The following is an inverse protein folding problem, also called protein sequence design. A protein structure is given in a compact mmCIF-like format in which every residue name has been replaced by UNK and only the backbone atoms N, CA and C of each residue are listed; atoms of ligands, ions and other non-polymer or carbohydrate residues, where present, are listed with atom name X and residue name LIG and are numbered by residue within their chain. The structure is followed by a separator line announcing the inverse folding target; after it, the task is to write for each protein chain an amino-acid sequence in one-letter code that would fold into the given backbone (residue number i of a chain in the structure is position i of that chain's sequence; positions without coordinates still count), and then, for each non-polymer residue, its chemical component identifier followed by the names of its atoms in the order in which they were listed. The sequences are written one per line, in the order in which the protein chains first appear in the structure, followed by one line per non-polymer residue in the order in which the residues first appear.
data_IF_444254051249
#
_entry.id   IF_444254051249
#
_cell.length_a   1.000
_cell.length_b   1.000
_cell.length_c   1.000
_cell.angle_alpha   90.00
_cell.angle_beta   90.00
_cell.angle_gamma   90.00
#
_symmetry.space_group_name_H-M   'P 1'
#
loop_
_entity.id
_entity.type
_entity.pdbx_description
1 polymer ?
#
# COMPACT_ATOMS: atom_id res chain seq x y z
N UNK A 1 19.11 13.08 5.19
CA UNK A 1 17.46 12.59 5.25
C UNK A 1 16.70 13.53 4.93
N UNK A 2 16.64 14.88 6.11
CA UNK A 2 15.83 16.31 6.25
C UNK A 2 16.79 17.12 5.53
N UNK A 3 15.99 17.86 4.92
CA UNK A 3 16.70 19.27 4.47
C UNK A 3 16.74 20.81 6.22
N UNK A 4 17.50 21.69 5.44
CA UNK A 4 17.46 22.56 6.23
C UNK A 4 16.18 23.36 6.89
N UNK A 5 15.10 23.18 6.22
CA UNK A 5 13.49 23.44 6.82
C UNK A 5 12.99 22.47 7.20
N UNK A 6 13.16 20.98 8.11
CA UNK A 6 12.81 20.41 8.68
C UNK A 6 11.86 19.19 8.11
N UNK A 7 11.87 19.18 6.63
CA UNK A 7 11.14 18.63 5.58
C UNK A 7 12.29 17.36 4.79
N UNK A 8 12.02 16.16 4.29
CA UNK A 8 12.69 15.34 3.54
C UNK A 8 13.59 16.15 2.48
N UNK A 9 14.93 15.89 2.58
CA UNK A 9 15.73 16.24 1.92
C UNK A 9 15.55 15.19 0.10
N UNK A 10 14.89 16.07 -1.20
CA UNK A 10 15.14 15.78 -2.05
C UNK A 10 15.68 14.92 -2.88
N UNK A 11 16.93 15.03 -2.71
CA UNK A 11 18.75 14.67 -3.00
C UNK A 11 18.00 12.92 -2.55
N UNK A 12 17.48 12.49 -0.83
CA UNK A 12 17.71 11.51 -0.45
C UNK A 12 16.43 10.89 -1.39
N UNK A 13 15.43 11.61 -1.09
CA UNK A 13 14.09 10.99 -2.24
C UNK A 13 14.39 10.34 -3.44
N UNK A 14 15.51 10.61 -3.93
CA UNK A 14 15.35 10.57 -5.44
C UNK A 14 16.42 9.22 -5.18
N UNK A 15 17.38 8.87 -4.46
CA UNK A 15 17.96 7.55 -4.46
C UNK A 15 17.28 6.71 -3.81
N UNK A 16 16.89 5.28 -4.95
CA UNK A 16 16.08 4.00 -4.54
C UNK A 16 14.30 4.75 -4.51
N UNK A 17 14.10 5.12 -6.07
CA UNK A 17 12.96 5.97 -5.77
C UNK A 17 11.73 6.04 -4.98
N UNK A 18 11.83 6.74 -3.64
CA UNK A 18 11.44 6.55 -2.50
C UNK A 18 9.73 7.62 -2.40
N UNK A 19 8.97 7.09 -1.67
CA UNK A 19 7.87 7.41 -2.04
C UNK A 19 7.99 8.03 -0.89
N UNK A 20 6.35 9.27 -0.91
CA UNK A 20 6.14 9.87 0.75
C UNK A 20 4.63 9.52 0.72
N UNK A 21 4.26 8.96 1.87
CA UNK A 21 2.76 8.55 2.41
C UNK A 21 2.08 8.99 3.55
N UNK A 22 1.58 10.26 3.57
CA UNK A 22 0.79 10.86 4.93
C UNK A 22 0.10 10.24 5.48
N UNK A 23 0.62 9.41 7.04
CA UNK A 23 -0.98 8.68 7.81
C UNK A 23 -1.14 9.41 8.84
N UNK A 24 -2.35 9.38 9.37
CA UNK A 24 -2.83 9.66 10.67
C UNK A 24 -2.19 9.39 11.94
N UNK A 25 -1.86 10.36 12.62
CA UNK A 25 -1.02 10.49 13.92
C UNK A 25 -2.08 11.52 15.20
N UNK A 26 -1.73 11.13 16.28
CA UNK A 26 -1.98 11.60 17.51
C UNK A 26 -1.41 13.30 17.55
N UNK A 27 -1.41 13.52 18.96
CA UNK A 27 0.08 14.45 19.22
C UNK A 27 1.29 14.17 19.72
N UNK A 28 1.15 12.72 20.36
CA UNK A 28 2.35 12.08 20.47
C UNK A 28 2.51 10.68 19.83
N UNK A 29 3.65 10.25 19.69
CA UNK A 29 4.10 8.64 19.13
C UNK A 29 3.12 7.93 19.98
N UNK A 30 2.60 7.13 19.29
CA UNK A 30 1.75 5.98 20.11
C UNK A 30 1.98 4.65 18.71
N UNK A 31 1.73 3.30 19.85
CA UNK A 31 1.97 2.24 19.60
C UNK A 31 2.04 1.61 17.84
N UNK A 32 0.49 2.25 17.61
CA UNK A 32 0.96 1.94 15.83
C UNK A 32 2.20 3.21 14.86
N UNK A 33 2.02 3.92 15.72
CA UNK A 33 3.66 4.68 14.88
C UNK A 33 4.81 3.92 15.21
N UNK A 34 4.57 3.38 16.62
CA UNK A 34 6.57 2.59 16.32
C UNK A 34 6.24 1.19 15.91
N UNK A 35 4.86 0.72 15.58
CA UNK A 35 4.82 -0.45 14.88
C UNK A 35 5.08 -0.10 13.37
N UNK A 36 4.83 0.49 13.48
CA UNK A 36 4.66 1.10 11.58
C UNK A 36 6.65 1.57 11.03
N UNK A 37 7.57 1.45 12.11
CA UNK A 37 8.71 1.73 11.91
C UNK A 37 9.24 0.54 11.51
N UNK A 38 9.25 -0.43 12.51
CA UNK A 38 9.61 -1.76 13.22
C UNK A 38 9.17 -2.60 12.16
N UNK A 39 8.17 -2.35 11.92
CA UNK A 39 7.88 -3.39 10.54
C UNK A 39 8.15 -2.80 8.87
N UNK A 40 8.42 -1.60 9.06
CA UNK A 40 9.33 -1.07 7.72
C UNK A 40 10.47 -1.42 8.11
N UNK A 41 11.25 -1.69 8.93
CA UNK A 41 13.04 -2.04 9.08
C UNK A 41 12.75 -3.46 8.73
N UNK A 42 11.76 -4.33 9.72
CA UNK A 42 11.89 -5.85 9.33
C UNK A 42 12.07 -6.05 7.47
N UNK A 43 11.31 -5.73 7.26
CA UNK A 43 10.13 -5.87 5.56
C UNK A 43 11.71 -5.13 4.88
N UNK A 44 12.15 -3.89 5.35
CA UNK A 44 13.34 -3.35 4.74
C UNK A 44 14.53 -3.98 4.87
N UNK A 45 15.13 -5.05 5.82
CA UNK A 45 16.25 -5.86 6.00
C UNK A 45 17.41 -4.33 7.00
N UNK A 46 16.21 -4.02 7.48
CA UNK A 46 17.29 -2.65 8.32
C UNK A 46 17.42 -2.90 9.47
N UNK A 47 18.35 -3.89 10.43
CA UNK A 47 18.58 -4.12 11.63
C UNK A 47 18.28 -3.06 13.10
N UNK A 48 18.17 -1.88 13.09
CA UNK A 48 18.35 -1.11 13.67
C UNK A 48 17.26 0.35 13.23
N UNK A 49 16.50 1.03 14.36
CA UNK A 49 15.80 2.50 13.84
C UNK A 49 16.81 3.20 14.40
N UNK A 50 17.03 4.67 13.69
CA UNK A 50 17.87 5.67 14.14
C UNK A 50 16.74 6.56 14.38
N UNK A 51 16.98 7.47 15.78
CA UNK A 51 15.87 8.09 16.15
C UNK A 51 16.59 9.51 16.63
N UNK A 52 16.08 10.83 15.77
CA UNK A 52 16.31 12.14 15.95
C UNK A 52 15.19 12.68 16.94
N UNK A 53 15.65 13.52 17.70
CA UNK A 53 14.74 14.63 18.59
C UNK A 53 14.72 15.64 17.46
N UNK A 54 14.15 16.33 16.81
CA UNK A 54 14.00 17.55 15.89
C UNK A 54 14.24 18.97 16.70
N UNK A 55 15.42 19.57 17.61
CA UNK A 55 15.27 20.78 18.20
C UNK A 55 15.43 22.08 17.12
N UNK A 56 15.00 22.63 17.52
CA UNK A 56 14.98 24.00 17.22
C UNK A 56 16.49 25.01 16.40
N UNK A 57 17.00 24.21 16.93
CA UNK A 57 18.79 24.31 17.06
C UNK A 57 19.15 23.34 15.83
N UNK A 58 20.01 23.48 14.27
CA UNK A 58 20.20 22.66 13.65
C UNK A 58 21.53 22.14 14.42
N UNK A 59 21.90 22.68 15.54
CA UNK A 59 23.58 21.94 16.05
C UNK A 59 23.09 20.72 16.58
N UNK A 60 22.15 20.92 17.58
CA UNK A 60 21.76 19.63 18.25
C UNK A 60 20.92 18.63 17.71
N UNK A 61 21.18 18.02 16.39
CA UNK A 61 20.71 17.03 16.16
C UNK A 61 21.59 15.48 16.07
N UNK A 62 21.20 15.06 17.55
CA UNK A 62 22.23 13.94 17.70
C UNK A 62 20.94 12.78 17.36
N UNK A 63 21.71 11.56 16.37
CA UNK A 63 20.99 10.11 16.19
C UNK A 63 21.34 9.53 17.60
N UNK A 64 20.12 8.61 17.83
CA UNK A 64 20.40 7.84 19.02
C UNK A 64 20.12 6.60 18.03
N UNK A 65 20.73 5.59 18.21
CA UNK A 65 20.54 4.10 17.78
C UNK A 65 19.71 3.19 18.54
N UNK A 66 18.32 2.73 18.30
CA UNK A 66 17.78 1.64 19.20
C UNK A 66 17.58 0.41 18.21
N UNK A 67 17.76 -0.09 18.90
CA UNK A 67 17.34 -1.60 18.42
C UNK A 67 15.39 -1.54 18.31
N UNK A 68 14.93 -2.46 17.28
CA UNK A 68 13.44 -2.08 17.11
C UNK A 68 12.53 -3.14 18.66
N UNK A 69 13.43 -3.70 18.77
CA UNK A 69 12.53 -4.18 20.16
C UNK A 69 12.42 -3.00 20.99
N UNK A 70 13.21 -2.57 21.24
CA UNK A 70 13.48 -1.51 22.65
C UNK A 70 13.23 -0.13 21.90
N UNK A 71 12.89 -0.09 20.65
CA UNK A 71 12.04 1.07 20.38
C UNK A 71 10.86 1.33 20.66
N UNK A 72 9.84 -0.11 21.34
CA UNK A 72 8.71 0.39 21.53
C UNK A 72 8.49 1.25 23.11
N UNK A 73 9.27 0.96 24.14
CA UNK A 73 9.54 1.25 25.09
C UNK A 73 10.09 2.96 25.25
N UNK A 74 10.80 3.27 23.90
CA UNK A 74 12.24 4.42 24.52
C UNK A 74 11.46 5.32 23.51
N UNK A 75 10.16 5.02 22.77
CA UNK A 75 9.19 6.44 22.01
C UNK A 75 8.10 6.56 22.30
N UNK A 76 7.44 5.59 22.98
CA UNK A 76 5.84 6.04 23.57
C UNK A 76 5.34 7.36 24.11
N UNK A 77 4.74 7.88 23.96
CA UNK A 77 4.39 9.54 23.89
C UNK A 77 5.43 10.47 23.72
N UNK A 78 6.35 10.25 23.15
CA UNK A 78 7.44 10.99 22.51
C UNK A 78 6.69 12.38 21.33
N UNK A 79 6.66 13.93 21.67
CA UNK A 79 6.02 15.11 20.91
C UNK A 79 7.23 15.23 19.80
N UNK A 80 6.60 15.35 18.85
CA UNK A 80 6.49 15.93 17.72
C UNK A 80 7.23 17.28 17.76
N UNK A 81 8.80 17.72 17.16
CA UNK A 81 8.95 17.02 15.70
C UNK A 81 10.04 15.87 16.25
N UNK A 82 9.72 14.46 15.62
CA UNK A 82 10.78 13.64 15.56
C UNK A 82 10.82 13.16 14.59
N UNK A 83 11.93 12.42 14.28
CA UNK A 83 12.50 11.68 12.76
C UNK A 83 13.12 10.23 13.26
N UNK A 84 12.20 9.20 12.95
CA UNK A 84 12.87 7.89 13.04
C UNK A 84 13.23 7.34 11.73
N UNK A 85 14.28 6.71 11.31
CA UNK A 85 14.63 6.11 10.04
C UNK A 85 15.55 4.41 10.38
N UNK A 86 15.08 4.17 9.32
CA UNK A 86 15.86 3.49 9.16
C UNK A 86 17.55 2.72 9.29
N UNK A 87 18.50 2.22 9.80
CA UNK A 87 19.67 2.13 9.63
C UNK A 87 20.61 2.38 8.49
N UNK A 88 19.86 1.19 7.64
CA UNK A 88 19.95 1.47 5.76
C UNK A 88 20.07 2.56 5.44
N UNK A 89 19.15 3.67 6.04
CA UNK A 89 18.14 4.55 5.96
C UNK A 89 17.29 4.13 4.34
N UNK A 90 17.04 3.58 3.93
CA UNK A 90 15.71 3.23 2.83
C UNK A 90 14.73 4.00 3.11
N UNK A 91 14.10 4.00 4.09
CA UNK A 91 13.01 4.65 4.93
C UNK A 91 13.06 5.21 6.31
N UNK A 92 12.39 5.96 6.36
CA UNK A 92 11.97 6.72 7.38
C UNK A 92 10.52 7.56 7.88
N UNK A 93 10.29 8.06 8.72
CA UNK A 93 8.83 8.73 9.13
C UNK A 93 9.54 10.00 10.30
N UNK A 94 8.74 11.19 9.41
CA UNK A 94 9.10 12.08 9.82
C UNK A 94 7.60 12.60 10.99
N UNK A 95 7.51 12.83 12.13
CA UNK A 95 6.46 13.59 12.72
C UNK A 95 6.69 15.17 13.20
N UNK A 96 6.18 15.76 11.84
CA UNK A 96 6.54 17.05 12.13
C UNK A 96 5.98 18.08 13.25
N UNK A 97 4.54 17.64 13.09
CA UNK A 97 3.81 18.20 14.04
C UNK A 97 2.41 17.82 14.43
N UNK A 98 1.40 17.48 15.62
CA UNK A 98 0.14 16.92 15.91
C UNK A 98 -0.91 16.65 14.44
N UNK A 99 -1.23 15.38 14.36
CA UNK A 99 -2.10 15.32 13.37
C UNK A 99 -1.93 14.61 12.35
N UNK A 100 -0.28 14.41 12.14
CA UNK A 100 0.17 13.81 11.33
C UNK A 100 1.60 13.11 10.93
N UNK A 101 2.12 11.92 10.36
CA UNK A 101 3.36 11.63 10.33
C UNK A 101 3.22 11.63 9.03
N UNK A 102 4.53 11.79 7.91
CA UNK A 102 5.56 11.24 6.83
C UNK A 102 6.06 10.13 6.65
N UNK A 103 5.42 9.60 5.96
CA UNK A 103 6.08 7.83 5.75
C UNK A 103 6.49 7.66 4.45
N UNK A 104 8.13 8.28 4.34
CA UNK A 104 8.74 7.99 3.36
C UNK A 104 9.81 7.07 3.32
N UNK A 105 10.24 6.25 1.73
CA UNK A 105 10.52 5.03 1.62
C UNK A 105 10.86 4.03 0.66
N UNK A 106 11.53 3.31 0.23
CA UNK A 106 11.86 2.45 -1.19
C UNK A 106 10.01 1.41 -1.31
N UNK A 107 10.43 0.84 -1.63
CA UNK A 107 9.07 -0.20 -1.56
C UNK A 107 8.98 -1.08 -0.81
N UNK A 108 10.59 -1.80 -0.39
CA UNK A 108 10.43 -3.02 0.77
C UNK A 108 10.06 -2.39 1.49
N UNK A 109 10.65 -1.21 2.67
CA UNK A 109 10.36 -0.49 3.39
C UNK A 109 8.45 -0.05 3.57
N UNK A 110 7.79 0.27 2.75
CA UNK A 110 6.76 0.76 2.60
C UNK A 110 5.83 -0.68 2.76
N UNK A 111 5.81 -1.27 2.20
CA UNK A 111 5.36 -2.33 2.32
C UNK A 111 5.30 -3.16 3.95
N UNK A 112 5.83 -3.19 4.82
CA UNK A 112 6.08 -2.59 6.15
C UNK A 112 5.42 -1.54 6.66
N UNK A 113 5.53 -0.72 6.16
CA UNK A 113 5.37 0.69 7.54
C UNK A 113 4.14 1.29 6.91
N UNK A 114 3.68 1.13 5.67
CA UNK A 114 1.95 1.12 4.96
C UNK A 114 1.82 0.18 4.66
N UNK A 115 1.13 -0.88 5.40
CA UNK A 115 0.16 -1.89 5.10
C UNK A 115 -0.66 -2.02 3.85
N UNK A 116 -1.67 -0.47 4.03
CA UNK A 116 -2.50 -0.46 3.28
C UNK A 116 -1.97 -0.01 1.50
N UNK A 117 -0.65 -0.04 1.47
CA UNK A 117 0.07 0.28 0.30
C UNK A 117 -0.10 2.05 0.47
N UNK A 118 0.63 2.69 -0.64
CA UNK A 118 1.05 4.15 -0.77
C UNK A 118 -0.36 5.18 -1.23
N UNK A 119 -1.42 4.06 -2.19
CA UNK A 119 -2.51 5.32 -2.16
C UNK A 119 -3.93 4.76 -1.78
N UNK A 120 -3.60 3.55 -0.83
CA UNK A 120 -4.43 3.17 -0.04
C UNK A 120 -4.31 4.41 1.70
N UNK A 121 -3.37 4.41 1.93
CA UNK A 121 -2.33 5.51 2.99
C UNK A 121 -2.91 6.88 2.50
N UNK A 122 -2.41 7.33 1.38
CA UNK A 122 -2.84 8.87 0.94
C UNK A 122 -4.25 8.79 0.87
N UNK A 123 -5.20 8.24 0.18
CA UNK A 123 -6.91 8.05 0.07
C UNK A 123 -7.38 8.06 1.38
N UNK A 124 -6.81 7.84 2.51
CA UNK A 124 -7.22 7.14 3.33
C UNK A 124 -6.77 8.26 4.51
N UNK A 125 -5.77 8.98 4.89
CA UNK A 125 -5.46 10.31 5.36
C UNK A 125 -6.20 11.45 4.51
N UNK A 126 -7.01 11.32 3.32
CA UNK A 126 -7.55 12.69 2.74
C UNK A 126 -9.07 12.18 3.47
N UNK A 127 -9.49 11.19 3.79
CA UNK A 127 -10.44 10.95 4.25
C UNK A 127 -10.83 11.38 5.91
N UNK A 128 -9.28 11.19 6.40
CA UNK A 128 -9.23 11.65 8.00
C UNK A 128 -8.80 13.01 7.94
N UNK A 129 -8.44 13.69 6.86
CA UNK A 129 -8.09 15.50 6.81
C UNK A 129 -9.28 15.52 6.92
N UNK A 130 -10.90 15.37 6.18
CA UNK A 130 -11.61 16.06 6.33
C UNK A 130 -12.60 16.08 7.61
N UNK A 131 -12.36 14.73 7.92
CA UNK A 131 -13.11 14.27 9.25
C UNK A 131 -12.21 15.19 10.06
N UNK A 132 -10.96 15.78 10.38
CA UNK A 132 -9.99 16.24 11.70
C UNK A 132 -10.27 17.65 10.83
N UNK A 133 -10.72 18.30 9.97
CA UNK A 133 -10.71 19.58 9.56
C UNK A 133 -11.02 20.63 10.92
N UNK A 134 -11.66 20.64 11.52
CA UNK A 134 -12.30 21.12 12.72
C UNK A 134 -10.85 21.30 13.94
N UNK A 135 -10.03 20.22 14.00
CA UNK A 135 -9.04 20.24 14.98
C UNK A 135 -8.06 20.81 14.67
N UNK A 136 -7.44 19.92 13.29
CA UNK A 136 -6.34 20.26 12.61
C UNK A 136 -6.35 20.89 11.01
N UNK A 137 -6.60 22.05 10.56
CA UNK A 137 -7.14 22.44 9.31
C UNK A 137 -5.98 22.07 8.51
N UNK A 138 -5.09 22.18 8.95
CA UNK A 138 -3.64 22.56 8.08
C UNK A 138 -3.86 20.83 6.98
N UNK A 139 -4.40 19.93 7.59
CA UNK A 139 -4.36 18.56 7.25
C UNK A 139 -5.04 18.50 5.73
N UNK A 140 -5.51 19.06 5.37
CA UNK A 140 -6.21 19.84 3.82
C UNK A 140 -5.31 19.61 2.78
N UNK A 141 -3.89 20.58 3.32
CA UNK A 141 -3.35 21.36 2.36
C UNK A 141 -2.05 19.86 2.09
N UNK A 142 -1.39 19.05 3.74
CA UNK A 142 -0.79 17.70 3.20
C UNK A 142 -1.75 17.05 2.26
N UNK A 143 -3.02 16.67 2.65
CA UNK A 143 -3.81 15.72 1.32
C UNK A 143 -3.99 15.99 0.41
N UNK A 144 -3.51 17.49 0.00
CA UNK A 144 -3.78 17.59 -1.42
C UNK A 144 -2.23 17.69 -1.94
N UNK A 145 -0.98 18.04 -0.96
CA UNK A 145 0.26 17.84 -1.41
C UNK A 145 0.78 16.37 -1.65
N UNK A 146 -0.04 15.48 -1.32
CA UNK A 146 0.49 13.67 -1.74
C UNK A 146 -1.13 12.87 -1.95
N UNK A 147 -1.41 13.14 -3.57
CA UNK A 147 -2.91 12.64 -3.90
C UNK A 147 -2.97 11.48 -4.00
N UNK A 148 -3.53 10.67 -3.68
CA UNK A 148 -3.34 9.06 -4.39
C UNK A 148 -3.56 9.16 -5.88
N UNK A 149 -2.44 8.82 -6.53
CA UNK A 149 -1.47 8.23 -7.80
C UNK A 149 -3.17 7.67 -8.90
N UNK A 150 -3.53 6.49 -7.99
CA UNK A 150 -4.30 5.99 -8.79
C UNK A 150 -5.94 6.02 -8.28
N UNK A 151 -6.98 6.75 -9.39
CA UNK A 151 -7.93 6.88 -8.77
C UNK A 151 -8.79 5.08 -9.02
N UNK A 152 -9.41 4.59 -7.69
CA UNK A 152 -9.86 3.57 -7.65
C UNK A 152 -10.58 3.58 -8.90
N UNK A 153 -10.39 2.18 -9.64
CA UNK A 153 -11.65 1.78 -11.04
C UNK A 153 -12.37 1.30 -10.32
N UNK A 154 -14.29 1.45 -11.32
CA UNK A 154 -15.18 0.89 -10.81
C UNK A 154 -15.32 0.41 -12.50
N UNK A 155 -14.74 0.09 -13.21
CA UNK A 155 -15.17 -0.26 -14.49
C UNK A 155 -13.67 -0.76 -15.41
N UNK A 156 -14.07 -2.20 -16.08
CA UNK A 156 -12.72 -2.17 -16.92
C UNK A 156 -12.20 -1.02 -17.70
N UNK A 157 -12.75 -0.66 -18.11
CA UNK A 157 -12.50 0.78 -19.68
C UNK A 157 -12.12 1.81 -18.53
N UNK A 158 -12.31 1.80 -17.08
CA UNK A 158 -11.00 2.92 -16.31
C UNK A 158 -9.96 2.84 -16.33
N UNK A 159 -9.31 1.44 -16.48
CA UNK A 159 -8.03 1.20 -16.22
C UNK A 159 -7.07 1.35 -17.17
N UNK A 160 -6.19 2.06 -16.96
CA UNK A 160 -5.17 2.34 -17.49
C UNK A 160 -4.31 0.95 -18.54
N UNK A 161 -4.00 0.48 -19.80
CA UNK A 161 -3.08 -0.55 -20.43
C UNK A 161 -2.05 -0.43 -19.61
N UNK A 162 -1.63 -1.20 -19.39
CA UNK A 162 -0.60 -1.90 -18.49
C UNK A 162 -0.38 -2.44 -17.46
N UNK A 163 -1.33 -2.06 -16.59
CA UNK A 163 -1.40 -2.30 -15.22
C UNK A 163 -1.66 -3.96 -14.96
N UNK A 164 -1.69 -4.44 -14.01
CA UNK A 164 -1.85 -6.13 -13.47
C UNK A 164 -3.07 -5.99 -13.21
N UNK A 165 -4.02 -5.16 -13.55
CA UNK A 165 -5.72 -4.97 -13.29
C UNK A 165 -6.20 -5.08 -14.62
N UNK A 166 -5.75 -4.34 -15.59
CA UNK A 166 -5.59 -4.80 -17.03
C UNK A 166 -5.49 -6.45 -17.52
N UNK A 167 -4.27 -6.46 -16.92
CA UNK A 167 -4.43 -7.84 -17.53
C UNK A 167 -4.95 -9.15 -16.65
N UNK A 168 -5.42 -8.54 -15.76
CA UNK A 168 -6.54 -10.02 -14.57
C UNK A 168 -7.73 -9.52 -15.78
N UNK A 169 -8.33 -8.52 -16.30
CA UNK A 169 -9.36 -8.08 -17.65
C UNK A 169 -9.25 -9.05 -18.70
N UNK A 170 -8.37 -8.82 -19.23
CA UNK A 170 -7.64 -9.30 -20.69
C UNK A 170 -7.27 -10.95 -20.47
N UNK A 171 -6.90 -11.67 -19.28
CA UNK A 171 -7.27 -12.58 -19.10
C UNK A 171 -8.57 -13.62 -19.13
N UNK A 172 -9.71 -12.62 -18.42
CA UNK A 172 -11.07 -12.93 -18.03
C UNK A 172 -11.60 -13.14 -19.62
N UNK A 173 -11.17 -11.92 -20.45
CA UNK A 173 -11.59 -12.45 -21.60
C UNK A 173 -10.99 -13.20 -22.74
N UNK A 174 -10.05 -13.50 -22.63
CA UNK A 174 -9.02 -14.91 -23.27
C UNK A 174 -9.71 -16.09 -22.43
N UNK A 175 -10.27 -16.50 -21.65
CA UNK A 175 -10.27 -17.31 -21.34
C UNK A 175 -11.71 -17.79 -21.92
N UNK A 176 -12.89 -16.20 -21.60
CA UNK A 176 -14.67 -16.66 -22.06
C UNK A 176 -14.60 -17.09 -23.24
N UNK A 177 -13.32 -16.30 -24.42
CA UNK A 177 -12.96 -17.30 -25.87
C UNK A 177 -12.55 -18.55 -25.97
N UNK A 178 -12.34 -18.78 -25.12
CA UNK A 178 -11.15 -20.21 -25.37
C UNK A 178 -9.74 -20.08 -25.91
N UNK A 179 -9.05 -19.10 -25.77
CA UNK A 179 -8.16 -18.88 -25.89
C UNK A 179 -7.08 -19.09 -25.24
N UNK A 180 -6.85 -19.42 -23.89
CA UNK A 180 -6.15 -20.39 -23.17
C UNK A 180 -7.25 -21.16 -22.34
N UNK A 181 -6.43 -22.40 -21.51
CA UNK A 181 -6.74 -23.32 -20.73
C UNK A 181 -7.72 -22.51 -19.16
N UNK A 182 -8.42 -23.29 -18.57
CA UNK A 182 -8.87 -23.04 -16.84
C UNK A 182 -7.41 -23.06 -16.38
N UNK A 183 -6.29 -24.21 -16.24
CA UNK A 183 -5.18 -24.21 -15.59
C UNK A 183 -4.03 -22.90 -15.92
N UNK A 184 -3.87 -22.47 -17.11
CA UNK A 184 -3.34 -20.78 -17.55
C UNK A 184 -4.31 -19.96 -17.10
N UNK A 185 -5.43 -19.52 -16.89
CA UNK A 185 -6.23 -19.14 -16.39
C UNK A 185 -5.80 -18.18 -15.04
N UNK A 186 -6.04 -19.68 -13.92
CA UNK A 186 -6.20 -19.57 -12.98
C UNK A 186 -4.74 -19.11 -12.53
N UNK A 187 -3.39 -19.68 -13.02
CA UNK A 187 -2.21 -19.27 -12.44
C UNK A 187 -1.89 -18.04 -13.09
N UNK A 188 -2.16 -17.34 -14.34
CA UNK A 188 -1.32 -16.41 -14.99
C UNK A 188 -2.78 -15.16 -13.83
N UNK A 189 -3.60 -15.29 -13.83
CA UNK A 189 -4.80 -14.75 -13.29
C UNK A 189 -4.31 -14.40 -11.34
N UNK A 190 -4.25 -15.16 -11.14
CA UNK A 190 -3.50 -15.25 -9.78
C UNK A 190 -2.24 -14.30 -9.45
N UNK A 191 -1.01 -14.60 -10.06
CA UNK A 191 -0.24 -13.88 -10.74
C UNK A 191 -0.29 -12.00 -10.68
N UNK A 192 -1.36 -11.99 -11.95
CA UNK A 192 -1.15 -10.38 -11.62
C UNK A 192 -2.45 -10.50 -10.85
N UNK A 193 -3.39 -11.15 -9.90
CA UNK A 193 -3.65 -10.24 -8.75
C UNK A 193 -2.49 -9.95 -7.51
N UNK A 194 -1.64 -11.13 -7.62
CA UNK A 194 -0.90 -10.57 -6.42
C UNK A 194 0.30 -9.39 -7.03
N UNK A 195 0.65 -8.91 -8.23
CA UNK A 195 0.89 -8.37 -8.96
C UNK A 195 0.31 -6.74 -8.64
N UNK A 196 -0.89 -6.68 -8.92
CA UNK A 196 -2.00 -5.56 -8.97
C UNK A 196 -1.80 -4.99 -7.48
N UNK A 197 -1.67 -5.82 -6.61
CA UNK A 197 -1.90 -5.55 -4.95
C UNK A 197 -0.49 -5.41 -4.58
N UNK A 198 0.71 -5.92 -4.74
CA UNK A 198 1.86 -5.12 -4.76
C UNK A 198 2.30 -4.20 -5.56
N UNK A 199 1.13 -3.29 -6.56
CA UNK A 199 1.63 -2.22 -7.48
C UNK A 199 0.90 -1.61 -6.71
N UNK A 200 -0.03 -1.64 -5.73
CA UNK A 200 -1.11 -0.93 -4.90
C UNK A 200 -2.26 -0.66 -6.15
N UNK A 201 -2.81 -0.74 -6.84
CA UNK A 201 -3.81 -0.60 -7.88
C UNK A 201 -4.94 -0.81 -7.48
N UNK A 202 -5.99 -0.14 -6.99
CA UNK A 202 -7.48 -0.03 -6.63
C UNK A 202 -8.38 -0.36 -7.15
N UNK A 203 -9.41 -0.79 -7.24
CA UNK A 203 -10.51 -0.94 -7.63
C UNK A 203 -11.66 -0.94 -6.77
N UNK A 204 -12.76 -0.62 -7.02
CA UNK A 204 -13.91 -0.11 -6.02
C UNK A 204 -15.23 -0.65 -6.96
N UNK A 205 -16.50 -1.58 -5.98
CA UNK A 205 -17.39 -1.43 -6.62
C UNK A 205 -17.92 -0.80 -8.28
N UNK A 206 -18.45 -1.48 -9.08
CA UNK A 206 -18.75 -2.95 -9.26
C UNK A 206 -17.50 -3.88 -9.52
N UNK A 207 -16.23 -3.53 -10.08
CA UNK A 207 -15.42 -4.27 -10.81
C UNK A 207 -15.19 -4.77 -9.18
N UNK A 208 -14.37 -4.70 -8.35
CA UNK A 208 -13.81 -5.26 -7.11
C UNK A 208 -14.84 -6.10 -6.61
N UNK A 209 -15.97 -6.56 -6.43
CA UNK A 209 -17.04 -7.30 -6.08
C UNK A 209 -16.43 -8.79 -7.15
N UNK A 210 -16.39 -8.03 -8.96
CA UNK A 210 -16.07 -8.88 -10.06
C UNK A 210 -15.03 -9.49 -9.60
N UNK A 211 -13.58 -8.92 -9.71
CA UNK A 211 -12.66 -9.44 -9.16
C UNK A 211 -12.50 -10.84 -7.78
N UNK A 212 -13.41 -9.92 -6.76
CA UNK A 212 -13.31 -11.07 -5.65
C UNK A 212 -14.03 -12.62 -5.78
N UNK A 213 -15.40 -12.53 -7.12
CA UNK A 213 -15.95 -13.56 -7.29
C UNK A 213 -15.02 -14.18 -8.15
N UNK A 214 -14.12 -13.81 -9.21
CA UNK A 214 -13.80 -14.64 -10.02
C UNK A 214 -12.01 -15.25 -8.62
N UNK A 215 -11.64 -14.41 -7.82
CA UNK A 215 -11.29 -15.17 -7.23
C UNK A 215 -11.04 -16.25 -6.41
N UNK A 216 -12.90 -16.37 -5.63
CA UNK A 216 -13.55 -17.35 -4.89
C UNK A 216 -13.76 -18.71 -5.64
N UNK A 217 -14.32 -18.52 -7.13
CA UNK A 217 -14.26 -19.42 -8.04
C UNK A 217 -12.68 -19.86 -8.62
N UNK A 218 -12.01 -19.40 -8.59
CA UNK A 218 -10.58 -20.28 -8.67
C UNK A 218 -9.66 -20.98 -7.12
N UNK A 219 -10.51 -20.41 -5.92
CA UNK A 219 -10.37 -21.34 -4.85
C UNK A 219 -10.91 -22.53 -4.95
N UNK A 220 -12.42 -22.73 -5.56
CA UNK A 220 -12.60 -23.76 -6.02
C UNK A 220 -12.59 -25.04 -7.70
N UNK A 221 -11.71 -24.14 -8.33
CA UNK A 221 -11.06 -25.23 -9.28
C UNK A 221 -9.89 -25.51 -8.83
N UNK A 222 -9.80 -26.90 -8.86
CA UNK A 222 -8.06 -27.42 -9.37
C UNK A 222 -7.36 -26.83 -10.80
N UNK A 223 -6.51 -26.89 -10.54
CA UNK A 223 -5.41 -26.45 -11.68
C UNK A 223 -4.42 -27.74 -12.06
N UNK A 224 -4.53 -28.08 -11.24
CA UNK A 224 -3.76 -29.73 -11.32
C UNK A 224 -5.25 -31.13 -11.42
N UNK A 225 -5.27 -31.65 -12.85
CA UNK A 225 -6.46 -32.50 -13.05
C UNK A 225 -6.06 -33.68 -12.38
N UNK A 226 -5.50 -33.73 -11.80
CA UNK A 226 -4.83 -35.07 -10.90
C UNK A 226 -5.32 -35.01 -9.91
N UNK A 227 -5.25 -33.68 -8.83
CA UNK A 227 -5.63 -33.41 -7.88
C UNK A 227 -7.23 -33.08 -7.64
N UNK A 228 -7.77 -33.12 -8.83
CA UNK A 228 -9.21 -32.65 -8.84
C UNK A 228 -10.43 -33.23 -7.70
N UNK A 229 -11.09 -32.88 -7.15
CA UNK A 229 -11.85 -33.49 -5.69
C UNK A 229 -13.28 -33.54 -7.12
N UNK A 230 -14.43 -33.89 -6.22
CA UNK A 230 -15.84 -34.67 -7.57
C UNK A 230 -16.44 -32.81 -7.01
N UNK A 231 -16.11 -32.46 -6.41
CA UNK A 231 -16.95 -30.76 -6.08
C UNK A 231 -16.28 -29.59 -6.84
N UNK A 232 -14.90 -30.12 -7.32
CA UNK A 232 -14.13 -28.62 -8.00
C UNK A 232 -14.86 -28.61 -9.03
N UNK A 233 -15.44 -27.43 -9.83
CA UNK A 233 -15.44 -26.80 -11.20
C UNK A 233 -14.18 -26.93 -11.84
N UNK A 234 -15.18 -27.83 -13.39
CA UNK A 234 -14.38 -28.25 -14.73
C UNK A 234 -14.46 -27.17 -15.25
N UNK A 235 -13.47 -26.92 -16.23
CA UNK A 235 -13.26 -26.21 -17.26
C UNK A 235 -14.28 -25.39 -17.21
N UNK A 236 -15.21 -26.14 -18.56
CA UNK A 236 -16.18 -25.51 -18.59
C UNK A 236 -17.05 -24.57 -17.80
N UNK A 237 -17.56 -25.12 -16.43
CA UNK A 237 -18.18 -24.76 -15.53
C UNK A 237 -17.43 -22.95 -15.22
N UNK A 238 -16.28 -23.36 -14.74
CA UNK A 238 -15.09 -22.06 -14.68
C UNK A 238 -15.58 -20.87 -16.04
N UNK A 239 -15.59 -21.63 -16.97
CA UNK A 239 -15.45 -20.40 -17.99
C UNK A 239 -17.17 -19.89 -17.96
N UNK A 240 -18.20 -20.34 -17.72
CA UNK A 240 -19.49 -20.15 -17.66
C UNK A 240 -19.51 -19.07 -16.34
N UNK A 241 -19.05 -19.31 -15.36
CA UNK A 241 -19.52 -18.54 -13.76
C UNK A 241 -18.11 -17.36 -14.43
N UNK A 242 -16.94 -17.25 -15.02
CA UNK A 242 -16.18 -16.13 -15.67
C UNK A 242 -17.14 -14.96 -16.51
N UNK A 243 -17.92 -15.88 -17.36
CA UNK A 243 -18.55 -15.05 -18.28
C UNK A 243 -19.48 -14.44 -17.47
N UNK A 244 -20.47 -15.85 -16.56
CA UNK A 244 -21.41 -14.55 -16.16
C UNK A 244 -21.11 -13.24 -14.75
N UNK A 245 -20.07 -13.37 -14.55
CA UNK A 245 -19.10 -12.49 -13.96
C UNK A 245 -19.20 -10.77 -14.50
N UNK A 246 -18.06 -11.15 -16.10
CA UNK A 246 -18.03 -10.15 -17.13
C UNK A 246 -19.43 -9.17 -17.46
N UNK A 247 -20.66 -10.11 -17.87
CA UNK A 247 -21.23 -9.86 -18.04
C UNK A 247 -22.14 -8.83 -17.41
N UNK A 248 -22.55 -9.20 -15.97
CA UNK A 248 -22.40 -7.96 -15.04
C UNK A 248 -21.78 -6.87 -14.78
N UNK A 249 -20.57 -7.20 -14.68
CA UNK A 249 -19.10 -5.84 -15.13
C UNK A 249 -19.41 -5.17 -15.97
N UNK A 250 -19.99 -5.40 -16.89
CA UNK A 250 -20.24 -4.74 -18.42
C UNK A 250 -21.35 -3.81 -18.60
N UNK A 251 -22.38 -3.67 -17.50
CA UNK A 251 -23.74 -3.23 -17.56
C UNK A 251 -22.95 -1.87 -17.71
N UNK A 252 -23.09 -1.53 -19.31
CA UNK A 252 -23.29 -0.27 -19.74
C UNK A 252 -24.25 -0.38 -21.11
#
# INVERSE_FOLDING_TARGET
MLSSIGDYNSAWLAVGPKLVVPVPAGSRVDDALVQRIIEGCHTGGADAVLVMAIGSETASRTWRLLAPDVAASELDGVTPPLLLASSDRQGAILFPRPGYVLVAGTAGFLKGAVPEGVDGGRARFGRYARAAAKRWPDLKDISQSFPSRHIAWARAREIPAGTSAARQVKLMQAFTVGSISGADFAREWLDARRASQNNGERLRDPLLTAFDQIFSLLEDYSIDPALKDPDDLSDEELTDAVRKVMERTDGI
#
